data_IF_791201244319
#
_entry.id   IF_791201244319
#
_cell.length_a   1.000
_cell.length_b   1.000
_cell.length_c   1.000
_cell.angle_alpha   90.00
_cell.angle_beta   90.00
_cell.angle_gamma   90.00
#
_symmetry.space_group_name_H-M   'P 1'
#
loop_
_entity.id
_entity.type
_entity.pdbx_description
1 polymer ?
#
# COMPACT_ATOMS: atom_id res chain seq x y z
N UNK A 1 33.34 -14.48 31.91
CA UNK A 1 32.40 -15.27 31.66
C UNK A 1 31.16 -14.63 31.51
N UNK A 2 30.11 -14.16 30.58
CA UNK A 2 30.07 -14.88 28.96
C UNK A 2 29.98 -13.53 28.23
N UNK A 3 30.39 -13.94 27.12
CA UNK A 3 29.72 -13.00 26.28
C UNK A 3 28.76 -13.91 25.63
N UNK A 4 27.78 -13.66 26.03
CA UNK A 4 25.95 -13.87 26.19
C UNK A 4 26.22 -13.76 24.40
N UNK A 5 26.36 -14.88 23.64
CA UNK A 5 25.59 -14.59 22.07
C UNK A 5 24.48 -14.07 21.95
N UNK A 6 24.86 -12.92 21.56
CA UNK A 6 23.15 -12.28 21.32
C UNK A 6 23.37 -12.52 19.88
N UNK A 7 22.18 -13.95 19.92
CA UNK A 7 21.35 -14.36 18.62
C UNK A 7 20.33 -13.60 18.13
N UNK A 8 20.98 -12.14 17.85
CA UNK A 8 20.29 -11.25 17.11
C UNK A 8 19.96 -11.19 15.78
N UNK A 9 19.26 -12.23 15.20
CA UNK A 9 18.80 -12.57 13.76
C UNK A 9 18.90 -11.59 12.63
N UNK A 10 18.79 -10.26 13.24
CA UNK A 10 18.75 -9.14 12.06
C UNK A 10 20.52 -8.81 11.98
N UNK A 11 21.05 -9.07 12.05
CA UNK A 11 22.26 -9.15 11.94
C UNK A 11 22.95 -9.81 10.26
N UNK A 12 21.52 -10.76 10.24
CA UNK A 12 21.78 -11.46 8.65
C UNK A 12 20.58 -10.93 7.58
N UNK A 13 20.22 -9.60 8.36
CA UNK A 13 19.52 -9.01 7.47
C UNK A 13 20.46 -7.58 6.34
N UNK A 14 19.86 -7.43 5.24
CA UNK A 14 20.38 -6.43 4.63
C UNK A 14 20.32 -5.03 5.24
N UNK A 15 21.11 -4.07 5.33
CA UNK A 15 21.34 -2.62 6.78
C UNK A 15 19.65 -2.01 5.69
N UNK A 16 19.48 -2.64 4.46
CA UNK A 16 18.28 -1.29 3.99
C UNK A 16 17.09 -2.44 4.08
N UNK A 17 16.63 -3.59 4.49
CA UNK A 17 15.92 -4.52 5.46
C UNK A 17 15.67 -4.52 6.73
N UNK A 18 16.65 -4.47 7.70
CA UNK A 18 16.76 -3.70 8.82
C UNK A 18 16.11 -2.83 9.16
N UNK A 19 16.86 -2.15 7.87
CA UNK A 19 16.17 -0.33 8.35
C UNK A 19 14.12 -0.47 8.13
N UNK A 20 13.93 -1.36 6.81
CA UNK A 20 12.27 -1.47 6.93
C UNK A 20 11.62 -2.05 8.05
N UNK A 21 12.39 -3.08 8.53
CA UNK A 21 12.13 -3.91 9.24
C UNK A 21 12.06 -2.96 10.87
N UNK A 22 12.58 -2.33 10.78
CA UNK A 22 12.66 -1.35 12.00
C UNK A 22 11.73 -0.35 11.78
N UNK A 23 11.32 0.17 11.23
CA UNK A 23 10.49 0.90 10.78
C UNK A 23 8.65 0.42 10.45
N UNK A 24 8.69 -0.91 10.28
CA UNK A 24 7.48 -1.65 10.52
C UNK A 24 7.45 -1.35 12.41
N UNK A 25 8.30 -1.93 13.03
CA UNK A 25 8.34 -1.62 14.39
C UNK A 25 7.78 -0.73 15.58
N UNK A 26 8.39 0.65 14.67
CA UNK A 26 7.95 1.87 15.05
C UNK A 26 6.71 2.22 14.68
N UNK A 27 5.73 1.53 13.84
CA UNK A 27 5.17 1.81 13.04
C UNK A 27 3.46 1.30 14.15
N UNK A 28 4.10 0.32 14.75
CA UNK A 28 3.23 -0.94 15.95
C UNK A 28 3.05 -0.32 16.98
N UNK A 29 4.68 0.52 17.12
CA UNK A 29 4.17 1.24 18.48
C UNK A 29 3.13 1.33 19.30
N UNK A 30 2.44 2.31 18.10
CA UNK A 30 1.40 2.58 18.52
C UNK A 30 -0.19 1.78 19.11
N UNK A 31 0.36 0.72 18.92
CA UNK A 31 -0.73 -0.31 19.44
C UNK A 31 0.07 -1.25 20.87
N UNK A 32 1.08 -0.17 21.58
CA UNK A 32 2.05 -0.87 22.86
C UNK A 32 0.59 -1.45 23.81
N UNK A 33 -0.43 -0.82 23.67
CA UNK A 33 -1.47 -1.01 24.73
C UNK A 33 -2.16 -2.67 24.61
N UNK A 34 -2.20 -2.16 23.39
CA UNK A 34 -2.62 -4.18 22.74
C UNK A 34 -1.61 -4.94 23.41
N UNK A 35 -0.50 -4.63 22.41
CA UNK A 35 0.29 -5.99 22.40
C UNK A 35 1.14 -6.24 23.88
N UNK A 36 1.21 -5.05 25.08
CA UNK A 36 1.92 -5.22 26.01
C UNK A 36 1.26 -5.90 27.27
N UNK A 37 -0.40 -6.03 27.24
CA UNK A 37 -1.23 -6.57 27.86
C UNK A 37 -1.41 -8.22 27.54
N UNK A 38 -1.46 -8.33 26.61
CA UNK A 38 -1.37 -10.00 25.70
C UNK A 38 -0.58 -11.10 26.50
N UNK A 39 -1.56 -12.33 27.04
CA UNK A 39 0.14 -13.22 27.09
C UNK A 39 0.94 -13.97 26.08
N UNK A 40 1.04 -13.06 25.24
CA UNK A 40 1.68 -13.01 23.98
C UNK A 40 2.38 -12.49 23.49
N UNK A 41 2.80 -11.54 24.08
CA UNK A 41 3.73 -10.24 23.55
C UNK A 41 3.64 -10.21 21.96
N UNK A 42 4.70 -11.21 22.05
CA UNK A 42 5.41 -11.33 20.39
C UNK A 42 4.63 -11.70 19.47
N UNK A 43 3.46 -12.11 19.92
CA UNK A 43 2.38 -12.92 18.69
C UNK A 43 1.59 -11.76 18.66
N UNK A 44 1.16 -10.64 19.34
CA UNK A 44 0.60 -9.74 19.54
C UNK A 44 1.04 -8.68 18.74
N UNK A 45 2.37 -8.44 18.82
CA UNK A 45 3.31 -7.31 18.22
C UNK A 45 3.27 -7.97 16.51
N UNK A 46 3.15 -8.97 16.18
CA UNK A 46 3.57 -9.78 14.63
C UNK A 46 1.86 -9.19 14.55
N UNK A 47 1.10 -9.92 15.09
CA UNK A 47 -0.34 -9.89 14.11
C UNK A 47 -0.93 -7.51 14.43
N UNK A 48 -0.19 -7.05 15.37
CA UNK A 48 -0.20 -5.67 14.98
C UNK A 48 0.78 -5.48 13.54
N UNK A 49 1.76 -5.89 13.48
CA UNK A 49 2.80 -5.42 12.43
C UNK A 49 1.73 -5.75 10.78
N UNK A 50 1.25 -7.08 11.20
CA UNK A 50 0.00 -7.56 9.68
C UNK A 50 -1.17 -6.68 9.34
N UNK A 51 -1.43 -5.98 10.77
CA UNK A 51 -2.93 -5.73 10.55
C UNK A 51 -2.21 -3.66 9.98
N UNK A 52 -1.03 -3.46 10.09
CA UNK A 52 -0.75 -2.32 9.59
C UNK A 52 -0.19 -2.14 8.16
N UNK A 53 0.32 -3.62 8.25
CA UNK A 53 0.57 -3.49 6.57
C UNK A 53 -0.51 -4.13 5.57
N UNK A 54 -1.29 -4.68 6.00
CA UNK A 54 -2.98 -4.82 5.72
C UNK A 54 -3.46 -3.33 5.04
N UNK A 55 -2.99 -2.70 6.47
CA UNK A 55 -4.34 -0.81 6.39
C UNK A 55 -2.82 -0.33 5.40
N UNK A 56 -2.52 -0.84 5.29
CA UNK A 56 -1.18 -0.13 4.08
C UNK A 56 -1.81 -0.51 2.12
N UNK A 57 -1.73 -1.71 2.41
CA UNK A 57 -2.19 -2.33 1.23
C UNK A 57 -3.55 -1.84 0.83
N UNK A 58 -4.72 -1.73 2.02
CA UNK A 58 -6.10 -0.90 1.14
C UNK A 58 -5.77 0.34 0.36
N UNK A 59 -4.76 1.30 1.24
CA UNK A 59 -4.66 2.51 0.96
C UNK A 59 -4.10 2.67 -0.57
N UNK A 60 -3.12 1.42 -0.82
CA UNK A 60 -2.87 1.32 -1.66
C UNK A 60 -3.52 0.98 -2.81
N UNK A 61 -4.07 0.00 -3.21
CA UNK A 61 -5.54 -0.29 -3.58
C UNK A 61 -6.37 0.64 -3.80
N UNK A 62 -6.85 1.37 -2.96
CA UNK A 62 -8.34 2.67 -2.97
C UNK A 62 -7.16 3.45 -4.38
N UNK A 63 -6.02 3.80 -4.08
CA UNK A 63 -5.39 4.92 -4.79
C UNK A 63 -5.12 4.32 -6.37
N UNK A 64 -4.49 2.81 -6.35
CA UNK A 64 -4.96 2.16 -7.93
C UNK A 64 -6.65 2.76 -8.23
N UNK A 65 -7.46 2.05 -7.76
CA UNK A 65 -8.78 2.32 -7.81
C UNK A 65 -9.10 3.73 -8.57
N UNK A 66 -8.58 4.72 -7.50
CA UNK A 66 -9.00 6.27 -7.75
C UNK A 66 -8.36 6.29 -9.39
N UNK A 67 -7.13 6.23 -9.55
CA UNK A 67 -6.23 5.88 -11.01
C UNK A 67 -7.00 6.01 -11.73
N UNK A 68 -7.28 4.39 -11.44
CA UNK A 68 -8.13 3.67 -12.76
C UNK A 68 -9.10 4.10 -13.33
N UNK A 69 -9.77 4.26 -12.51
CA UNK A 69 -11.30 5.64 -12.56
C UNK A 69 -11.32 6.59 -13.00
N UNK A 70 -10.11 7.79 -13.18
CA UNK A 70 -9.74 9.08 -14.01
C UNK A 70 -9.32 8.26 -15.20
N UNK A 71 -8.66 7.30 -15.32
CA UNK A 71 -7.87 7.01 -16.71
C UNK A 71 -9.39 6.51 -17.64
N UNK A 72 -10.26 5.49 -17.34
CA UNK A 72 -11.73 5.26 -17.60
C UNK A 72 -12.35 6.76 -17.98
N UNK A 73 -12.11 7.24 -17.17
CA UNK A 73 -13.25 8.80 -17.55
C UNK A 73 -12.94 9.47 -18.52
N UNK A 74 -11.57 9.48 -18.96
CA UNK A 74 -10.79 10.00 -20.12
C UNK A 74 -10.30 9.68 -21.00
N UNK A 75 -10.83 7.99 -21.26
CA UNK A 75 -11.12 7.38 -22.18
C UNK A 75 -12.21 7.37 -22.90
N UNK A 76 -13.68 7.90 -21.90
CA UNK A 76 -14.69 8.10 -22.20
C UNK A 76 -15.00 9.20 -23.02
N UNK A 77 -14.69 10.02 -22.32
CA UNK A 77 -14.41 11.56 -22.51
C UNK A 77 -13.75 11.38 -24.16
N UNK A 78 -12.40 10.84 -24.50
CA UNK A 78 -11.67 10.58 -25.72
C UNK A 78 -12.54 9.87 -27.05
N UNK A 79 -13.60 8.92 -26.37
CA UNK A 79 -14.75 8.53 -27.19
C UNK A 79 -15.31 9.40 -27.89
N UNK A 80 -16.33 10.12 -26.77
CA UNK A 80 -16.98 10.54 -26.97
C UNK A 80 -16.97 11.76 -27.86
N UNK A 81 -15.29 12.33 -27.72
CA UNK A 81 -14.96 13.52 -28.78
C UNK A 81 -14.86 13.21 -30.24
N UNK A 82 -14.69 11.91 -29.92
CA UNK A 82 -13.98 11.40 -31.69
C UNK A 82 -15.63 10.85 -32.66
N UNK A 83 -16.38 10.60 -31.62
CA UNK A 83 -17.68 10.29 -32.18
C UNK A 83 -18.52 11.61 -32.52
N UNK A 84 -18.48 12.45 -31.72
CA UNK A 84 -18.85 13.76 -32.39
C UNK A 84 -18.17 14.55 -33.27
N UNK A 85 -16.78 14.15 -33.35
CA UNK A 85 -16.11 14.49 -34.69
C UNK A 85 -16.62 13.91 -36.22
N UNK A 86 -17.09 12.41 -35.78
CA UNK A 86 -17.68 11.97 -37.17
C UNK A 86 -18.84 12.46 -37.23
N UNK A 87 -19.69 12.38 -36.56
CA UNK A 87 -20.91 13.07 -37.11
C UNK A 87 -21.33 14.25 -37.42
N UNK A 88 -20.08 15.30 -37.00
CA UNK A 88 -20.21 16.67 -37.45
C UNK A 88 -19.30 16.74 -39.10
N UNK A 89 -18.26 15.52 -39.45
CA UNK A 89 -17.63 15.62 -40.80
C UNK A 89 -18.95 14.53 -41.51
N UNK A 90 -19.85 13.90 -41.04
CA UNK A 90 -20.82 12.92 -42.00
C UNK A 90 -21.75 14.53 -42.20
N UNK A 91 -22.15 15.20 -41.14
CA UNK A 91 -22.78 16.34 -41.68
C UNK A 91 -22.46 17.27 -42.46
N UNK A 92 -21.00 17.48 -42.75
CA UNK A 92 -20.59 18.59 -43.46
C UNK A 92 -20.49 17.76 -45.15
N UNK A 93 -20.31 16.62 -45.20
CA UNK A 93 -20.63 16.19 -46.64
C UNK A 93 -21.97 15.97 -46.81
N UNK A 94 -22.84 15.95 -46.25
CA UNK A 94 -24.65 15.90 -46.69
C UNK A 94 -24.80 17.32 -47.55
N UNK A 95 -24.15 18.36 -46.97
CA UNK A 95 -24.35 19.33 -47.67
C UNK A 95 -23.78 19.79 -49.17
#
# INVERSE_FOLDING_TARGET
>A
MLFKSTKDWKQYLSPEDEEKLNAIIRRVAKYRGSYKNSDEVKVAQLWSAILELYKQNLILQKRLDDVTGIFDSMTERLKKKCEDKKELIESLERF
#
